data_IF_923822965242
#
_entry.id   IF_923822965242
#
_cell.length_a   1.000
_cell.length_b   1.000
_cell.length_c   1.000
_cell.angle_alpha   90.00
_cell.angle_beta   90.00
_cell.angle_gamma   90.00
#
_symmetry.space_group_name_H-M   'P 1'
#
loop_
_entity.id
_entity.type
_entity.pdbx_description
1 polymer ?
#
# COMPACT_ATOMS: atom_id res chain seq x y z
N UNK A 1 17.52 9.45 7.81
CA UNK A 1 15.41 10.10 7.82
C UNK A 1 14.75 9.05 6.62
N UNK A 2 14.02 8.45 6.60
CA UNK A 2 13.26 7.96 5.42
C UNK A 2 12.08 8.64 5.44
N UNK A 3 12.45 9.20 3.73
CA UNK A 3 11.25 9.83 3.32
C UNK A 3 10.29 8.91 1.94
N UNK A 4 9.27 9.12 1.85
CA UNK A 4 8.78 8.00 1.04
C UNK A 4 8.11 9.68 -0.07
N UNK A 5 8.27 9.13 -1.49
CA UNK A 5 8.52 10.28 -2.44
C UNK A 5 7.98 9.80 -3.34
N UNK A 6 7.00 10.66 -3.58
CA UNK A 6 5.79 10.08 -4.89
C UNK A 6 7.37 10.10 -6.30
N UNK A 7 6.55 8.74 -6.75
CA UNK A 7 7.15 9.21 -8.37
C UNK A 7 6.35 9.47 -9.76
N UNK A 8 6.31 9.00 -10.62
CA UNK A 8 5.78 9.83 -11.94
C UNK A 8 4.34 8.73 -12.35
N UNK A 9 3.24 9.44 -12.71
CA UNK A 9 2.01 8.66 -13.08
C UNK A 9 2.14 8.47 -14.35
N UNK A 10 2.26 6.87 -14.98
CA UNK A 10 2.60 6.52 -16.26
C UNK A 10 0.82 7.07 -16.89
N UNK A 11 1.14 6.48 -18.72
CA UNK A 11 0.05 6.51 -19.29
C UNK A 11 -1.40 5.42 -18.96
N UNK A 12 -1.17 4.73 -18.07
CA UNK A 12 -2.32 3.47 -17.92
C UNK A 12 -2.68 4.19 -16.29
N UNK A 13 -2.34 5.36 -15.83
CA UNK A 13 -3.04 5.61 -14.25
C UNK A 13 -2.54 5.51 -13.41
N UNK A 14 -1.10 4.42 -13.37
CA UNK A 14 -0.40 3.65 -12.53
C UNK A 14 0.60 4.87 -11.81
N UNK A 15 0.49 4.88 -10.69
CA UNK A 15 1.48 5.65 -9.82
C UNK A 15 2.28 4.91 -8.71
N UNK A 16 3.41 5.71 -8.40
CA UNK A 16 4.50 4.27 -7.17
C UNK A 16 4.33 5.72 -6.08
N UNK A 17 4.92 4.93 -5.22
CA UNK A 17 5.86 5.95 -3.82
C UNK A 17 6.72 4.78 -3.49
N UNK A 18 8.30 5.94 -3.57
CA UNK A 18 9.77 5.01 -3.60
C UNK A 18 10.01 5.60 -1.85
N UNK A 19 10.66 5.06 -1.16
CA UNK A 19 10.99 4.79 0.27
C UNK A 19 12.69 5.55 -0.23
N UNK A 20 12.91 6.62 0.06
CA UNK A 20 14.23 7.20 0.01
C UNK A 20 14.57 7.52 1.16
N UNK A 21 16.46 7.09 1.27
CA UNK A 21 17.05 7.39 1.99
C UNK A 21 18.33 6.43 2.23
N UNK A 22 19.23 6.65 2.88
CA UNK A 22 20.70 5.34 3.12
C UNK A 22 20.64 3.89 2.61
N UNK A 23 20.97 3.53 1.93
CA UNK A 23 20.91 2.32 1.16
C UNK A 23 19.55 1.63 1.15
N UNK A 24 18.54 2.25 0.97
CA UNK A 24 17.22 1.89 0.76
C UNK A 24 16.70 1.91 -0.29
N UNK A 25 16.09 0.80 -0.86
CA UNK A 25 15.61 0.46 -2.39
C UNK A 25 14.32 0.21 -2.24
N UNK A 26 12.83 0.79 -1.81
CA UNK A 26 12.07 0.10 -1.69
C UNK A 26 11.00 0.88 -2.45
N UNK A 27 9.79 0.34 -3.29
CA UNK A 27 8.81 0.93 -3.74
C UNK A 27 7.39 0.45 -3.72
N UNK A 28 5.99 1.01 -4.04
CA UNK A 28 4.83 0.34 -4.08
C UNK A 28 4.29 1.32 -5.29
N UNK A 29 3.71 0.50 -6.30
CA UNK A 29 3.13 0.90 -7.44
C UNK A 29 1.48 0.76 -6.77
N UNK A 30 0.67 1.19 -7.33
CA UNK A 30 -0.74 1.49 -7.41
C UNK A 30 -1.38 2.10 -8.83
N UNK A 31 -2.83 1.45 -8.57
CA UNK A 31 -3.64 2.14 -9.91
C UNK A 31 -4.58 2.85 -9.29
N UNK A 32 -5.20 3.71 -9.42
CA UNK A 32 -6.19 4.70 -8.71
C UNK A 32 -7.74 4.48 -10.48
N UNK A 33 -8.46 3.73 -9.47
CA UNK A 33 -9.99 3.75 -10.78
C UNK A 33 -11.09 3.92 -9.70
N UNK A 34 -11.08 5.25 -10.25
CA UNK A 34 -12.23 5.91 -9.55
C UNK A 34 -12.75 5.61 -7.94
N UNK A 35 -13.93 5.12 -6.98
CA UNK A 35 -13.12 5.07 -5.59
C UNK A 35 -12.28 3.54 -5.41
N UNK A 36 -11.80 2.72 -6.52
CA UNK A 36 -10.88 1.89 -5.96
C UNK A 36 -9.53 2.20 -6.15
N UNK A 37 -9.06 1.61 -5.53
CA UNK A 37 -7.37 1.70 -5.57
C UNK A 37 -6.79 0.15 -5.44
N UNK A 38 -5.94 0.17 -6.76
CA UNK A 38 -5.68 -1.93 -6.60
C UNK A 38 -3.55 -1.31 -6.79
N UNK A 39 -3.18 -2.06 -5.03
CA UNK A 39 -1.99 -2.18 -5.05
C UNK A 39 -1.40 -3.13 -6.16
N UNK A 40 -0.70 -3.36 -7.01
CA UNK A 40 0.07 -4.11 -8.25
C UNK A 40 1.11 -4.48 -7.72
N UNK A 41 2.21 -3.95 -7.46
CA UNK A 41 3.28 -4.05 -6.56
C UNK A 41 4.39 -3.50 -5.56
N UNK A 42 5.15 -4.17 -4.64
CA UNK A 42 5.62 -3.55 -3.12
C UNK A 42 7.07 -4.69 -3.27
N UNK A 43 8.00 -3.99 -4.14
CA UNK A 43 8.98 -3.95 -3.96
C UNK A 43 10.10 -3.58 -3.31
N UNK A 44 10.76 -4.56 -2.63
CA UNK A 44 11.65 -4.05 -1.25
C UNK A 44 12.91 -4.61 -1.41
N UNK A 45 13.89 -4.70 -0.84
CA UNK A 45 15.63 -5.05 -0.67
C UNK A 45 15.73 -4.73 0.93
N UNK A 46 15.04 -5.68 1.79
CA UNK A 46 15.31 -6.24 3.07
C UNK A 46 14.00 -7.04 3.75
N UNK A 47 13.89 -6.82 5.24
CA UNK A 47 13.03 -7.10 5.98
C UNK A 47 11.91 -6.04 6.90
N UNK A 48 12.19 -4.82 6.31
CA UNK A 48 12.12 -3.87 6.91
C UNK A 48 10.36 -3.24 7.04
N UNK A 49 9.51 -4.15 7.89
CA UNK A 49 8.77 -3.76 8.11
C UNK A 49 7.57 -2.32 7.95
N UNK A 50 8.33 -1.36 7.89
CA UNK A 50 7.95 0.08 8.62
C UNK A 50 8.09 0.46 7.01
N UNK A 51 9.12 -0.02 6.18
CA UNK A 51 9.43 0.66 4.86
C UNK A 51 7.94 0.05 3.76
N UNK A 52 7.73 -0.91 4.34
CA UNK A 52 6.43 -2.04 3.40
C UNK A 52 4.99 -0.69 4.08
N UNK A 53 5.14 -0.89 5.08
CA UNK A 53 3.36 -0.28 5.36
C UNK A 53 3.65 1.23 5.33
N UNK A 54 5.08 1.67 5.90
CA UNK A 54 4.65 3.24 4.72
C UNK A 54 4.75 3.70 3.46
N UNK A 55 4.73 2.88 2.32
CA UNK A 55 4.71 2.93 1.26
C UNK A 55 3.17 2.32 0.99
N UNK A 56 2.80 1.25 1.63
CA UNK A 56 1.03 1.10 0.99
C UNK A 56 0.22 2.19 1.54
N UNK A 57 0.45 2.86 3.08
CA UNK A 57 0.23 3.89 3.55
C UNK A 57 0.25 5.10 2.86
N UNK A 58 1.05 5.45 2.16
CA UNK A 58 1.85 6.57 1.65
C UNK A 58 0.67 6.32 0.23
N UNK A 59 0.63 5.29 -0.68
CA UNK A 59 0.04 4.97 -1.76
C UNK A 59 -2.08 5.25 -1.95
N UNK A 60 -2.12 4.63 -0.62
CA UNK A 60 -3.84 5.00 0.42
C UNK A 60 -4.01 6.07 0.65
N UNK A 61 -2.99 6.87 1.19
CA UNK A 61 -3.35 7.97 1.76
C UNK A 61 -3.50 8.96 0.46
N UNK A 62 -2.61 8.75 -1.10
CA UNK A 62 -2.99 9.52 -2.46
C UNK A 62 -4.13 9.27 -2.87
N UNK A 63 -4.84 7.82 -2.78
CA UNK A 63 -6.08 7.40 -3.08
C UNK A 63 -7.41 7.96 -2.59
N UNK A 64 -6.85 7.98 -0.91
CA UNK A 64 -7.77 8.37 -0.01
C UNK A 64 -8.45 10.51 -0.56
N UNK A 65 -7.14 10.92 -0.82
CA UNK A 65 -7.25 11.96 -0.86
C UNK A 65 -7.87 12.56 -2.72
N UNK A 66 -8.26 11.52 -3.28
CA UNK A 66 -8.82 11.49 -4.49
C UNK A 66 -10.23 10.70 -4.68
N UNK A 67 -10.95 10.43 -3.68
CA UNK A 67 -11.84 9.64 -3.20
C UNK A 67 -12.09 8.23 -3.69
N UNK A 68 -10.96 7.47 -3.25
CA UNK A 68 -10.62 6.60 -2.93
C UNK A 68 -11.56 5.73 -2.01
N UNK A 69 -12.24 4.66 -1.65
CA UNK A 69 -12.60 4.48 -0.61
C UNK A 69 -12.43 2.45 -0.22
N UNK A 70 -11.98 2.14 -1.36
CA UNK A 70 -11.74 0.64 -0.97
C UNK A 70 -10.41 0.32 -1.73
N UNK A 71 -9.52 -0.42 -1.40
CA UNK A 71 -8.30 -1.29 -1.89
C UNK A 71 -8.35 -2.28 -2.10
N UNK A 72 -7.44 -2.99 -3.13
CA UNK A 72 -7.23 -4.10 -3.46
C UNK A 72 -5.81 -4.70 -3.85
N UNK A 73 -5.72 -5.69 -3.11
CA UNK A 73 -4.44 -6.27 -3.60
C UNK A 73 -4.83 -7.87 -4.25
N UNK A 74 -4.12 -8.68 -4.53
CA UNK A 74 -4.20 -9.96 -5.51
C UNK A 74 -2.82 -10.24 -4.62
N UNK A 75 -3.34 -11.59 -3.77
CA UNK A 75 -2.27 -12.27 -2.98
C UNK A 75 -0.97 -12.94 -3.65
N UNK A 76 -1.48 -13.32 -4.22
CA UNK A 76 -0.61 -13.98 -5.84
C UNK A 76 0.70 -13.32 -5.95
N UNK A 77 0.30 -11.87 -5.65
CA UNK A 77 1.24 -10.70 -6.56
C UNK A 77 2.24 -10.40 -5.25
N UNK A 78 2.43 -11.21 -4.08
CA UNK A 78 3.01 -10.54 -3.10
C UNK A 78 3.69 -11.63 -2.37
N UNK A 79 4.80 -11.30 -1.53
CA UNK A 79 5.41 -11.71 -0.85
C UNK A 79 4.62 -11.92 0.66
N UNK A 80 5.27 -12.99 1.37
CA UNK A 80 3.95 -13.63 2.68
C UNK A 80 4.87 -12.74 3.96
N UNK A 81 5.39 -11.46 3.72
CA UNK A 81 6.15 -10.12 4.51
C UNK A 81 5.09 -9.03 4.12
N UNK A 82 4.35 -8.96 2.64
CA UNK A 82 4.06 -7.60 2.74
C UNK A 82 1.97 -8.29 2.61
N UNK A 83 2.17 -9.55 2.40
CA UNK A 83 0.40 -9.92 3.00
C UNK A 83 0.40 -9.95 4.56
N UNK A 84 1.25 -10.10 5.19
CA UNK A 84 0.69 -9.78 6.87
C UNK A 84 0.79 -8.56 7.25
N UNK A 85 1.36 -7.61 6.35
CA UNK A 85 1.62 -5.90 6.75
C UNK A 85 0.30 -5.84 6.19
N UNK A 86 -0.44 -6.09 5.24
CA UNK A 86 -1.65 -6.20 4.36
C UNK A 86 -2.69 -6.49 5.40
N UNK A 87 -2.98 -7.63 6.12
CA UNK A 87 -3.31 -8.30 7.06
C UNK A 87 -3.28 -7.04 8.22
N UNK A 88 -2.32 -6.83 8.83
CA UNK A 88 -2.05 -5.82 9.80
C UNK A 88 -2.98 -4.53 9.96
N UNK A 89 -3.26 -4.00 8.39
CA UNK A 89 -3.81 -2.95 8.01
C UNK A 89 -5.46 -2.62 7.86
N UNK A 90 -5.89 -3.94 7.95
CA UNK A 90 -7.29 -4.75 7.68
C UNK A 90 -7.84 -5.21 6.33
N UNK A 91 -6.96 -5.58 5.48
CA UNK A 91 -6.84 -6.00 4.30
C UNK A 91 -7.59 -7.58 4.94
N UNK A 92 -9.15 -7.77 4.34
CA UNK A 92 -9.03 -8.95 4.13
C UNK A 92 -9.49 -9.94 2.97
N UNK A 93 -9.22 -11.54 3.12
CA UNK A 93 -9.54 -12.12 2.17
C UNK A 93 -10.84 -12.32 1.95
N UNK A 94 -11.21 -11.37 0.58
CA UNK A 94 -12.79 -11.75 0.01
C UNK A 94 -13.14 -12.15 -2.28
N UNK A 95 -12.85 -13.51 -1.95
CA UNK A 95 -13.31 -14.06 -3.28
C UNK A 95 -12.32 -14.40 -3.76
N UNK A 96 -11.21 -14.48 -3.01
CA UNK A 96 -9.44 -14.63 -3.29
C UNK A 96 -9.12 -13.54 -3.48
N UNK A 97 -9.02 -12.27 -2.97
CA UNK A 97 -8.73 -11.29 -3.51
C UNK A 97 -8.78 -10.06 -1.94
N UNK A 98 -7.49 -9.43 -1.80
CA UNK A 98 -7.34 -8.78 -0.35
C UNK A 98 -8.05 -7.42 -0.43
N UNK A 99 -9.20 -6.92 0.20
CA UNK A 99 -9.54 -5.68 0.27
C UNK A 99 -9.60 -5.27 1.46
N UNK A 100 -9.87 -4.00 1.38
CA UNK A 100 -9.74 -3.32 2.64
C UNK A 100 -10.30 -1.96 2.42
N UNK A 101 -11.12 -1.47 3.54
CA UNK A 101 -11.91 -0.01 2.95
C UNK A 101 -10.63 1.04 3.86
N UNK A 102 -10.37 2.19 2.75
CA UNK A 102 -9.12 3.11 3.04
C UNK A 102 -9.28 3.53 4.19
N UNK A 103 -10.21 4.26 4.52
CA UNK A 103 -10.36 5.57 5.71
C UNK A 103 -9.74 4.11 7.37
N UNK A 104 -10.22 2.93 7.24
CA UNK A 104 -9.93 2.30 8.68
C UNK A 104 -8.63 2.09 8.53
N UNK A 105 -8.14 1.71 7.02
CA UNK A 105 -6.39 0.97 6.83
C UNK A 105 -5.46 2.34 7.63
N UNK A 106 -5.78 3.33 7.19
CA UNK A 106 -5.36 4.81 7.59
C UNK A 106 -5.57 5.12 9.02
N UNK A 107 -6.63 5.16 9.80
CA UNK A 107 -6.70 5.29 11.29
C UNK A 107 -5.65 4.74 11.97
N UNK A 108 -4.60 3.74 11.59
CA UNK A 108 -3.86 2.90 12.25
C UNK A 108 -4.10 1.66 13.38
N UNK A 109 -3.10 0.89 13.81
CA UNK A 109 -3.44 -0.07 14.79
C UNK A 109 -3.32 0.08 16.10
N UNK A 110 -2.96 1.60 16.21
CA UNK A 110 -2.81 1.90 17.81
C UNK A 110 -4.50 1.89 17.92
N UNK A 111 -5.50 2.04 17.71
CA UNK A 111 -7.33 2.21 17.91
C UNK A 111 -7.83 0.99 17.72
N UNK A 112 -7.09 -0.36 17.40
CA UNK A 112 -7.26 -1.42 17.16
C UNK A 112 -6.85 -2.68 18.23
N UNK A 113 -6.78 -2.18 19.75
CA UNK A 113 -6.63 -3.24 20.29
C UNK A 113 -8.34 -3.43 20.78
N UNK A 114 -8.84 -4.54 20.40
CA UNK A 114 -9.45 -5.25 21.30
C UNK A 114 -9.18 -6.56 22.17
#
# INVERSE_FOLDING_TARGET
>A
MIRFVPGDINQNGEFSYTADGDNISASCTAKLQGARLDILSVDYAGNDAFIIEGLIRSVLNYGANRNAFTAYAKPEDFGEQVISILSLLGFETENGVLVCDIPDALTGSCCHCK
#
